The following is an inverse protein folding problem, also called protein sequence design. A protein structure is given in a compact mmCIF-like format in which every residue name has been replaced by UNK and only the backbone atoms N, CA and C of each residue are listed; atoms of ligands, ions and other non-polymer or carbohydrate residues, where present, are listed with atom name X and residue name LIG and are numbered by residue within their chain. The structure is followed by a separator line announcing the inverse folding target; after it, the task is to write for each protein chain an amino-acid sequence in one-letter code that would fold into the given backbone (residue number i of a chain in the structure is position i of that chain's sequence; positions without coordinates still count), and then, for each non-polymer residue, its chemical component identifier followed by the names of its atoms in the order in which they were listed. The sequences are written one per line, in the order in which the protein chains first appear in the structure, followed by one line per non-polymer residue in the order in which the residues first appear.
data_IF_012415332188
#
_entry.id   IF_012415332188
#
_cell.length_a   1.000
_cell.length_b   1.000
_cell.length_c   1.000
_cell.angle_alpha   90.00
_cell.angle_beta   90.00
_cell.angle_gamma   90.00
#
_symmetry.space_group_name_H-M   'P 1'
#
loop_
_entity.id
_entity.type
_entity.pdbx_description
1 polymer ?
#
# COMPACT_ATOMS: atom_id res chain seq x y z
N UNK A 1 0.32 -8.02 -2.18
CA UNK A 1 -0.32 -7.53 -3.54
C UNK A 1 0.66 -6.69 -4.06
N UNK A 2 0.54 -6.71 -5.34
CA UNK A 2 1.00 -5.16 -6.27
C UNK A 2 0.14 -3.76 -5.85
N UNK A 3 1.23 -2.55 -5.52
CA UNK A 3 0.95 -1.17 -4.83
C UNK A 3 1.51 -0.27 -6.35
N UNK A 4 0.62 0.75 -6.90
CA UNK A 4 1.72 1.79 -7.08
C UNK A 4 2.28 3.01 -5.48
N UNK A 5 3.20 3.61 -5.88
CA UNK A 5 4.35 4.33 -5.25
C UNK A 5 3.97 5.56 -5.51
N UNK A 6 2.82 5.96 -5.59
CA UNK A 6 1.90 7.18 -6.52
C UNK A 6 2.13 8.09 -4.98
N UNK A 7 1.72 7.98 -3.86
CA UNK A 7 2.15 8.80 -2.72
C UNK A 7 3.26 9.57 -2.50
N UNK A 8 4.10 8.24 -2.86
CA UNK A 8 6.14 8.46 -2.53
C UNK A 8 6.51 9.53 -3.26
N UNK A 9 6.22 8.88 -4.74
CA UNK A 9 6.76 10.04 -5.91
C UNK A 9 6.13 11.50 -6.38
N UNK A 10 5.11 11.21 -5.57
CA UNK A 10 4.14 13.12 -6.01
C UNK A 10 4.57 13.65 -4.32
N UNK A 11 5.24 12.77 -3.35
CA UNK A 11 5.71 13.68 -2.06
C UNK A 11 4.19 14.81 -1.66
N UNK A 12 4.75 15.68 -2.34
CA UNK A 12 3.60 16.85 -0.64
C UNK A 12 3.12 18.11 -2.40
N UNK A 13 4.31 18.13 -3.60
CA UNK A 13 3.48 18.35 -4.82
C UNK A 13 3.64 18.39 -6.13
N UNK A 14 2.80 18.13 -6.90
CA UNK A 14 1.77 18.91 -7.31
C UNK A 14 0.72 17.91 -6.07
N UNK A 15 -0.42 18.58 -5.83
CA UNK A 15 -1.66 17.73 -5.33
C UNK A 15 -2.51 17.23 -6.08
N UNK A 16 -3.29 16.14 -5.85
CA UNK A 16 -3.52 14.95 -6.63
C UNK A 16 -4.91 15.92 -7.64
N UNK A 17 -5.23 16.80 -7.12
CA UNK A 17 -6.33 17.68 -8.11
C UNK A 17 -5.51 17.78 -9.48
N UNK A 18 -4.16 18.50 -9.25
CA UNK A 18 -3.58 19.38 -9.76
C UNK A 18 -2.73 17.98 -11.02
N UNK A 19 -2.34 17.17 -10.13
CA UNK A 19 -2.08 15.98 -11.26
C UNK A 19 -3.15 15.62 -12.08
N UNK A 20 -4.43 15.34 -11.84
CA UNK A 20 -5.62 14.92 -12.24
C UNK A 20 -5.52 15.58 -13.65
N UNK A 21 -5.28 17.02 -13.35
CA UNK A 21 -5.72 18.05 -14.50
C UNK A 21 -4.83 18.12 -15.45
N UNK A 22 -3.35 18.05 -14.92
CA UNK A 22 -2.04 17.54 -15.94
C UNK A 22 -1.95 15.94 -16.64
N UNK A 23 -2.85 14.86 -15.98
CA UNK A 23 -2.47 13.80 -16.88
C UNK A 23 -3.75 13.32 -17.98
N UNK A 24 -4.64 14.41 -17.29
CA UNK A 24 -6.25 14.02 -17.47
C UNK A 24 -6.60 12.69 -17.23
N UNK A 25 -6.50 12.44 -16.14
CA UNK A 25 -7.07 11.27 -15.24
C UNK A 25 -7.92 11.79 -14.50
N UNK A 26 -9.01 11.51 -13.97
CA UNK A 26 -10.14 11.58 -13.30
C UNK A 26 -9.67 11.86 -11.81
N UNK A 27 -9.99 12.61 -11.45
CA UNK A 27 -9.42 12.76 -9.92
C UNK A 27 -9.53 11.99 -9.54
N UNK A 28 -10.66 11.03 -8.71
CA UNK A 28 -11.59 10.27 -8.14
C UNK A 28 -10.45 8.55 -8.94
N UNK A 29 -10.25 8.40 -9.68
CA UNK A 29 -9.01 7.82 -10.04
C UNK A 29 -7.97 7.67 -9.53
N UNK A 30 -6.79 8.81 -9.67
CA UNK A 30 -5.78 9.30 -9.21
C UNK A 30 -5.60 9.15 -7.66
N UNK A 31 -6.79 9.74 -7.07
CA UNK A 31 -6.76 9.54 -5.52
C UNK A 31 -7.23 8.22 -5.53
N UNK A 32 -7.91 6.74 -5.76
CA UNK A 32 -7.88 5.28 -5.77
C UNK A 32 -6.67 5.06 -5.70
N UNK A 33 -5.68 5.39 -7.09
CA UNK A 33 -4.24 5.17 -7.41
C UNK A 33 -3.55 5.44 -6.16
N UNK A 34 -3.62 6.33 -5.74
CA UNK A 34 -2.24 7.11 -4.50
C UNK A 34 -2.87 6.31 -3.10
N UNK A 35 -4.26 5.72 -2.91
CA UNK A 35 -4.52 5.06 -2.10
C UNK A 35 -4.56 3.34 -2.37
N UNK A 36 -3.94 3.05 -3.11
CA UNK A 36 -4.12 1.94 -3.17
C UNK A 36 -5.16 1.19 -3.65
N UNK A 37 -6.35 1.79 -3.45
CA UNK A 37 -7.90 0.84 -3.08
C UNK A 37 -8.31 0.93 -4.86
N UNK A 38 -7.55 0.88 -5.87
CA UNK A 38 -8.22 0.82 -6.98
C UNK A 38 -7.94 -0.79 -7.58
N UNK A 39 -8.50 -1.56 -7.96
CA UNK A 39 -8.82 -2.94 -8.44
C UNK A 39 -7.69 -3.27 -9.80
N UNK A 40 -7.58 -2.18 -10.61
CA UNK A 40 -7.16 -2.63 -11.65
C UNK A 40 -6.63 -1.14 -12.45
N UNK A 41 -5.43 -1.17 -12.99
CA UNK A 41 -4.66 0.14 -13.40
C UNK A 41 -5.07 -0.02 -15.05
N UNK A 42 -5.34 1.18 -15.38
CA UNK A 42 -5.19 1.45 -17.16
C UNK A 42 -4.02 1.38 -17.46
N UNK A 43 -3.35 0.89 -18.45
CA UNK A 43 -2.07 0.75 -19.32
C UNK A 43 -1.52 1.97 -19.77
N UNK A 44 -3.07 2.66 -19.73
CA UNK A 44 -2.56 4.55 -20.80
C UNK A 44 -2.31 4.98 -19.68
N UNK A 45 -2.81 5.28 -18.21
CA UNK A 45 -2.50 5.36 -16.90
C UNK A 45 -1.30 5.70 -16.48
N UNK A 46 -0.70 4.37 -16.29
CA UNK A 46 0.70 3.68 -16.15
C UNK A 46 1.64 4.30 -17.30
N UNK A 47 1.58 4.63 -18.45
CA UNK A 47 2.15 4.95 -19.14
C UNK A 47 2.53 6.65 -19.11
N UNK A 48 1.52 7.24 -18.53
CA UNK A 48 1.08 8.59 -18.68
C UNK A 48 1.69 8.84 -17.08
N UNK A 49 1.68 8.07 -16.55
CA UNK A 49 1.90 8.72 -15.17
C UNK A 49 4.07 8.54 -14.98
N UNK A 50 4.29 7.46 -15.68
CA UNK A 50 5.73 7.09 -16.55
C UNK A 50 6.27 7.97 -16.67
N UNK A 51 5.57 8.78 -17.86
CA UNK A 51 5.93 9.59 -18.44
C UNK A 51 6.14 11.26 -17.90
N UNK A 52 5.54 11.52 -16.98
CA UNK A 52 5.24 12.45 -16.44
C UNK A 52 6.52 12.59 -14.96
N UNK A 53 6.33 11.66 -14.74
CA UNK A 53 7.28 11.27 -13.06
C UNK A 53 9.05 10.97 -13.68
N UNK A 54 8.79 11.12 -15.31
CA UNK A 54 10.05 10.32 -16.08
C UNK A 54 11.12 9.26 -15.21
N UNK A 55 10.00 8.49 -15.58
CA UNK A 55 10.47 7.05 -15.01
C UNK A 55 10.91 5.95 -16.00
N UNK A 56 12.03 5.42 -16.17
CA UNK A 56 12.55 4.36 -17.18
C UNK A 56 12.04 2.64 -16.88
N UNK A 57 12.06 2.38 -15.74
CA UNK A 57 11.82 1.18 -15.34
C UNK A 57 10.45 1.26 -14.60
N UNK A 58 9.47 0.10 -14.56
CA UNK A 58 8.24 0.03 -14.04
C UNK A 58 8.50 -0.51 -12.46
N UNK A 59 9.55 -0.61 -12.42
CA UNK A 59 9.58 -1.17 -10.48
C UNK A 59 9.75 0.06 -9.67
N UNK A 60 9.85 1.24 -10.67
CA UNK A 60 10.05 3.24 -10.07
C UNK A 60 8.47 3.52 -9.65
N UNK A 61 7.65 2.63 -10.27
CA UNK A 61 5.85 2.93 -10.56
C UNK A 61 5.30 1.75 -9.58
N UNK A 62 5.68 1.05 -9.73
CA UNK A 62 4.79 -0.42 -9.12
C UNK A 62 5.91 -0.80 -8.17
N UNK A 63 5.40 -1.27 -7.26
CA UNK A 63 5.96 -2.28 -6.38
C UNK A 63 5.13 -3.50 -5.52
N UNK A 64 5.76 -4.36 -4.82
CA UNK A 64 4.96 -5.74 -4.75
C UNK A 64 5.22 -5.90 -3.34
N UNK A 65 3.99 -5.56 -2.41
CA UNK A 65 3.87 -5.64 -0.59
C UNK A 65 3.36 -6.86 -0.48
N UNK A 66 4.61 -8.17 -0.03
CA UNK A 66 3.96 -9.28 0.26
C UNK A 66 2.72 -8.59 1.41
N UNK A 67 1.55 -9.46 1.33
CA UNK A 67 0.67 -9.28 2.21
C UNK A 67 0.97 -9.94 3.45
N UNK A 68 1.45 -8.67 4.78
CA UNK A 68 1.45 -8.76 5.50
C UNK A 68 0.28 -9.26 6.45
N UNK A 69 0.35 -10.83 7.24
CA UNK A 69 -0.67 -11.22 7.51
C UNK A 69 -1.51 -10.37 8.16
N UNK A 70 -2.66 -10.94 8.10
CA UNK A 70 -4.21 -10.13 8.43
C UNK A 70 -4.18 -9.56 10.06
N UNK A 71 -3.75 -8.37 10.35
CA UNK A 71 -3.51 -8.14 11.60
C UNK A 71 -4.76 -8.30 12.29
N UNK A 72 -5.33 -8.80 13.22
CA UNK A 72 -6.80 -9.23 13.26
C UNK A 72 -7.52 -8.18 13.95
N UNK A 73 -7.25 -7.07 14.23
CA UNK A 73 -7.78 -5.49 14.41
C UNK A 73 -6.70 -4.22 14.13
N UNK A 74 -5.83 -4.35 13.42
CA UNK A 74 -5.22 -3.09 13.34
C UNK A 74 -3.70 -2.41 14.30
N UNK A 75 -3.48 -3.43 14.95
CA UNK A 75 -2.42 -3.50 15.62
C UNK A 75 -1.03 -3.04 15.05
N UNK A 76 -0.17 -2.71 15.44
CA UNK A 76 1.23 -2.29 15.38
C UNK A 76 2.20 -3.83 15.34
N UNK A 77 3.06 -3.76 14.48
CA UNK A 77 4.07 -4.91 14.36
C UNK A 77 4.12 -5.46 15.62
N UNK A 78 4.46 -4.08 16.99
CA UNK A 78 4.86 -4.33 18.15
C UNK A 78 4.13 -5.04 18.76
N UNK A 79 3.17 -4.24 18.40
CA UNK A 79 1.69 -5.23 19.91
C UNK A 79 1.46 -6.26 18.87
N UNK A 80 1.20 -7.02 17.51
CA UNK A 80 1.10 -8.41 17.30
C UNK A 80 2.33 -8.84 17.77
N UNK A 81 3.41 -9.12 17.61
CA UNK A 81 4.90 -9.81 19.06
C UNK A 81 4.31 -9.70 20.15
N UNK A 82 4.35 -8.80 20.44
CA UNK A 82 3.46 -9.51 22.16
C UNK A 82 2.27 -9.97 22.13
N UNK A 83 1.47 -10.00 21.29
CA UNK A 83 0.19 -10.46 21.20
C UNK A 83 0.61 -11.97 21.18
N UNK A 84 1.47 -12.31 20.17
CA UNK A 84 2.06 -13.91 19.57
C UNK A 84 2.54 -14.68 21.26
N UNK A 85 3.92 -13.86 21.92
CA UNK A 85 4.23 -14.04 22.80
C UNK A 85 3.26 -14.39 24.09
N UNK A 86 2.31 -13.70 24.27
CA UNK A 86 1.65 -13.89 25.63
C UNK A 86 0.80 -15.28 24.96
N UNK A 87 -0.32 -15.53 24.01
CA UNK A 87 -0.98 -16.81 23.20
C UNK A 87 0.35 -17.66 23.78
N UNK A 88 1.61 -17.76 23.03
CA UNK A 88 2.52 -18.78 23.16
C UNK A 88 2.69 -19.21 24.97
N UNK A 89 2.75 -18.02 25.54
CA UNK A 89 2.56 -18.96 27.32
C UNK A 89 1.35 -18.97 27.45
N UNK A 90 0.03 -18.72 27.24
CA UNK A 90 -0.62 -19.80 27.33
C UNK A 90 -1.06 -20.92 27.08
N UNK A 91 -0.85 -21.13 25.65
CA UNK A 91 -1.14 -22.49 25.23
C UNK A 91 0.55 -23.10 25.76
N UNK A 92 1.71 -23.23 26.40
CA UNK A 92 2.65 -23.95 26.72
C UNK A 92 2.06 -23.92 28.22
N UNK A 93 1.53 -23.24 28.54
CA UNK A 93 1.06 -23.31 30.55
C UNK A 93 -0.12 -24.33 30.39
N UNK A 94 -1.12 -24.07 29.60
CA UNK A 94 -2.15 -24.97 29.80
C UNK A 94 -1.74 -26.64 29.71
N UNK A 95 -0.88 -26.61 29.73
CA UNK A 95 -0.29 -28.06 30.73
C UNK A 95 -0.13 -28.36 31.90
N UNK A 96 -0.84 -27.91 32.73
CA UNK A 96 -1.13 -28.45 34.29
C UNK A 96 -2.69 -27.79 34.89
N UNK A 97 -3.03 -28.41 34.38
CA UNK A 97 -4.34 -28.79 34.99
C UNK A 97 -5.32 -29.95 35.32
N UNK A 98 -4.08 -30.49 35.80
CA UNK A 98 -4.84 -31.93 36.69
C UNK A 98 -4.35 -31.70 37.89
#
# INVERSE_FOLDING_TARGET
MLKLRLGELRGSKPSVRELSEKLDIRWNTLKDYENNTAKTWSPEHLEKLMKYFGLKDVSELIEYQEDEQVNPGGFSQVELDIWRKVNEYYENNEVSKD
#
